data_IF_992107314339
#
_entry.id   IF_992107314339
#
_cell.length_a   1.000
_cell.length_b   1.000
_cell.length_c   1.000
_cell.angle_alpha   90.00
_cell.angle_beta   90.00
_cell.angle_gamma   90.00
#
_symmetry.space_group_name_H-M   'P 1'
#
loop_
_entity.id
_entity.type
_entity.pdbx_description
1 polymer ?
#
# COMPACT_ATOMS: atom_id res chain seq x y z
N UNK A 1 51.11 -23.96 33.76
CA UNK A 1 50.54 -24.86 32.70
C UNK A 1 50.09 -24.27 31.48
N UNK A 2 49.77 -24.38 30.24
CA UNK A 2 48.74 -24.04 29.41
C UNK A 2 47.67 -23.04 29.23
N UNK A 3 47.47 -22.40 28.50
CA UNK A 3 48.24 -22.54 27.08
C UNK A 3 47.44 -21.84 25.74
N UNK A 4 48.79 -21.21 24.89
CA UNK A 4 48.48 -21.19 23.65
C UNK A 4 47.27 -20.22 22.51
N UNK A 5 47.73 -19.52 22.06
CA UNK A 5 47.59 -18.77 20.83
C UNK A 5 46.78 -19.19 20.13
N UNK A 6 45.15 -18.34 19.91
CA UNK A 6 45.42 -19.03 17.76
C UNK A 6 45.26 -17.96 17.42
N UNK A 7 46.49 -16.96 16.67
CA UNK A 7 46.29 -16.20 15.26
C UNK A 7 45.71 -16.61 14.47
N UNK A 8 44.89 -15.89 13.65
CA UNK A 8 44.53 -16.12 12.14
C UNK A 8 43.29 -15.37 11.86
N UNK A 9 43.53 -14.82 10.43
CA UNK A 9 44.45 -14.61 9.35
C UNK A 9 43.19 -14.07 8.59
N UNK A 10 44.33 -13.12 8.06
CA UNK A 10 43.89 -12.27 6.39
C UNK A 10 42.94 -12.57 5.69
N UNK A 11 41.99 -11.65 5.00
CA UNK A 11 41.99 -11.45 3.71
C UNK A 11 41.56 -12.35 2.55
N UNK A 12 40.92 -11.41 1.08
CA UNK A 12 39.97 -10.90 0.69
C UNK A 12 39.31 -11.72 -0.33
N UNK A 13 38.22 -10.91 -0.34
CA UNK A 13 37.83 -10.88 -1.96
C UNK A 13 36.96 -12.19 -2.71
N UNK A 14 35.78 -12.26 -3.50
CA UNK A 14 35.20 -12.08 -4.71
C UNK A 14 33.67 -11.93 -4.36
N UNK A 15 33.20 -10.48 -6.02
CA UNK A 15 33.26 -10.98 -7.14
C UNK A 15 32.03 -11.75 -7.82
N UNK A 16 31.31 -11.53 -8.45
CA UNK A 16 30.38 -12.20 -9.69
C UNK A 16 29.21 -11.97 -8.83
N UNK A 17 27.55 -12.12 -9.35
CA UNK A 17 27.79 -12.11 -10.91
C UNK A 17 26.27 -11.20 -11.36
N UNK A 18 26.76 -10.72 -12.58
CA UNK A 18 25.80 -9.84 -13.47
C UNK A 18 25.50 -11.51 -14.67
N UNK A 19 24.10 -11.60 -15.19
CA UNK A 19 23.37 -12.18 -15.79
C UNK A 19 22.38 -12.98 -15.85
N UNK A 20 21.09 -13.34 -15.94
CA UNK A 20 20.38 -13.19 -17.67
C UNK A 20 19.17 -13.09 -17.36
N UNK A 21 18.27 -11.81 -18.05
CA UNK A 21 17.72 -12.16 -19.67
C UNK A 21 16.56 -13.12 -19.41
N UNK A 22 15.41 -12.57 -19.26
CA UNK A 22 14.11 -13.67 -20.20
C UNK A 22 12.87 -12.70 -19.74
N UNK A 23 12.15 -12.40 -20.55
CA UNK A 23 11.82 -12.37 -22.09
C UNK A 23 11.05 -11.21 -22.70
N UNK A 24 10.95 -10.59 -23.77
CA UNK A 24 10.27 -9.72 -24.69
C UNK A 24 9.12 -10.04 -24.60
N UNK A 25 8.23 -9.34 -24.17
CA UNK A 25 7.05 -9.37 -24.94
C UNK A 25 6.74 -9.83 -26.20
N UNK A 26 6.49 -10.16 -27.21
CA UNK A 26 5.82 -10.37 -28.37
C UNK A 26 5.25 -9.24 -28.82
N UNK A 27 5.25 -8.52 -29.44
CA UNK A 27 4.88 -7.98 -30.71
C UNK A 27 3.40 -8.12 -30.85
N UNK A 28 2.09 -7.18 -30.48
CA UNK A 28 0.73 -7.37 -30.91
C UNK A 28 0.73 -5.80 -32.02
N UNK A 29 0.61 -5.90 -33.71
CA UNK A 29 0.88 -5.54 -34.82
C UNK A 29 -0.53 -5.56 -35.45
N UNK A 30 -1.36 -4.82 -35.96
CA UNK A 30 -1.83 -4.18 -36.57
C UNK A 30 -3.54 -4.10 -36.77
N UNK A 31 -4.15 -3.06 -37.12
CA UNK A 31 -4.55 -2.06 -37.35
C UNK A 31 -6.30 -1.92 -37.92
N UNK A 32 -6.41 -0.32 -38.16
CA UNK A 32 -7.82 0.10 -38.51
C UNK A 32 -9.06 -0.15 -37.82
N UNK A 33 -9.52 1.25 -37.46
CA UNK A 33 -10.89 1.50 -37.17
C UNK A 33 -11.50 2.07 -38.65
N UNK A 34 -12.52 1.24 -39.01
CA UNK A 34 -13.69 2.09 -40.30
C UNK A 34 -14.66 2.92 -39.25
N UNK A 35 -14.25 3.95 -39.63
CA UNK A 35 -15.40 5.31 -39.72
C UNK A 35 -16.29 4.87 -40.40
N UNK A 36 -18.10 4.49 -40.01
CA UNK A 36 -19.04 5.54 -40.98
C UNK A 36 -20.18 5.33 -39.81
N UNK A 37 -21.41 6.15 -40.61
CA UNK A 37 -21.73 7.29 -39.69
C UNK A 37 -23.26 7.34 -39.23
N UNK A 38 -23.78 8.83 -39.10
CA UNK A 38 -24.92 9.56 -38.32
C UNK A 38 -25.94 8.67 -38.97
N UNK A 39 -27.73 8.55 -37.97
CA UNK A 39 -28.68 9.03 -38.32
C UNK A 39 -29.38 9.03 -37.37
N UNK A 40 -30.27 10.72 -37.44
CA UNK A 40 -31.42 11.08 -36.68
C UNK A 40 -32.63 10.59 -36.37
N UNK A 41 -33.23 10.37 -35.57
CA UNK A 41 -34.31 10.12 -35.40
C UNK A 41 -35.09 10.29 -33.81
N UNK A 42 -36.25 10.75 -33.87
CA UNK A 42 -36.87 11.70 -33.20
C UNK A 42 -37.72 11.32 -31.62
N UNK A 43 -37.33 11.90 -30.80
CA UNK A 43 -38.50 12.03 -29.40
C UNK A 43 -39.49 11.31 -29.62
N UNK A 44 -39.86 10.36 -28.90
CA UNK A 44 -41.56 10.45 -27.96
C UNK A 44 -41.57 10.40 -26.58
N UNK A 45 -42.37 10.98 -25.43
CA UNK A 45 -43.18 10.99 -24.58
C UNK A 45 -43.16 10.27 -23.33
N UNK A 46 -42.55 10.87 -22.43
CA UNK A 46 -43.17 10.63 -20.89
C UNK A 46 -44.05 9.54 -20.81
N UNK A 47 -43.91 8.67 -19.60
CA UNK A 47 -44.95 8.30 -18.60
C UNK A 47 -44.71 8.60 -17.21
N UNK A 48 -45.21 8.95 -16.56
CA UNK A 48 -45.70 8.55 -15.18
C UNK A 48 -44.32 7.86 -14.45
N UNK A 49 -43.73 9.04 -13.15
CA UNK A 49 -43.33 8.15 -12.15
C UNK A 49 -44.19 8.13 -11.22
N UNK A 50 -44.75 6.76 -11.31
CA UNK A 50 -45.42 6.10 -9.73
C UNK A 50 -44.94 5.61 -9.20
N UNK A 51 -45.56 5.94 -7.53
CA UNK A 51 -44.76 5.66 -6.95
C UNK A 51 -44.96 4.37 -6.24
N UNK A 52 -44.11 3.24 -5.91
CA UNK A 52 -43.83 1.92 -5.51
C UNK A 52 -43.25 1.90 -4.32
N UNK A 53 -43.94 2.14 -3.00
CA UNK A 53 -43.22 1.20 -2.21
C UNK A 53 -43.00 -0.09 -2.42
N UNK A 54 -41.37 -0.85 -2.36
CA UNK A 54 -41.52 -2.07 -1.79
C UNK A 54 -40.45 -2.16 -0.95
N UNK A 55 -40.63 -2.33 0.35
CA UNK A 55 -39.60 -3.04 1.47
C UNK A 55 -39.27 -4.69 0.83
N UNK A 56 -37.89 -4.07 0.13
CA UNK A 56 -37.04 -5.36 -0.46
C UNK A 56 -36.52 -5.64 1.27
N UNK A 57 -36.60 -7.08 1.47
CA UNK A 57 -35.72 -7.86 2.65
C UNK A 57 -34.63 -7.88 3.14
N UNK A 58 -34.73 -7.20 4.75
CA UNK A 58 -32.80 -7.42 4.81
C UNK A 58 -31.87 -8.78 4.83
N UNK A 59 -31.12 -8.65 4.18
CA UNK A 59 -30.07 -9.12 4.61
C UNK A 59 -29.95 -9.21 5.90
N UNK A 60 -30.24 -10.64 6.37
CA UNK A 60 -29.21 -11.09 7.63
C UNK A 60 -27.87 -11.54 7.66
N UNK A 61 -27.33 -10.57 7.85
CA UNK A 61 -25.45 -10.90 7.82
C UNK A 61 -25.45 -12.28 8.66
N UNK A 62 -24.80 -13.24 8.14
CA UNK A 62 -24.41 -13.98 9.16
C UNK A 62 -23.02 -14.30 9.55
N UNK A 63 -22.74 -13.32 10.70
CA UNK A 63 -21.34 -13.22 11.27
C UNK A 63 -20.38 -14.59 11.83
N UNK A 64 -19.66 -14.94 10.35
CA UNK A 64 -19.03 -15.63 10.36
C UNK A 64 -17.68 -15.65 11.57
N UNK A 65 -17.47 -16.03 12.23
CA UNK A 65 -16.52 -15.44 13.61
C UNK A 65 -15.48 -15.19 13.29
N UNK A 66 -14.67 -13.84 13.31
CA UNK A 66 -13.30 -13.76 13.12
C UNK A 66 -12.72 -14.43 14.36
N UNK A 67 -11.38 -14.65 13.39
CA UNK A 67 -10.23 -15.12 14.98
C UNK A 67 -9.39 -14.34 15.75
N UNK A 68 -10.11 -14.46 17.28
CA UNK A 68 -9.27 -13.97 18.35
C UNK A 68 -8.27 -12.97 18.14
N UNK A 69 -8.25 -11.69 18.12
CA UNK A 69 -7.36 -11.00 18.07
C UNK A 69 -7.31 -10.78 19.68
N UNK A 70 -6.77 -11.69 20.65
CA UNK A 70 -5.90 -11.92 21.68
C UNK A 70 -4.85 -10.62 21.63
N UNK A 71 -4.83 -9.13 21.55
CA UNK A 71 -4.14 -7.80 21.81
C UNK A 71 -5.09 -6.91 22.06
N UNK A 72 -4.80 -6.54 23.25
CA UNK A 72 -5.29 -5.02 23.93
C UNK A 72 -6.10 -4.44 23.30
N UNK A 73 -7.45 -3.40 23.27
CA UNK A 73 -7.78 -2.82 22.29
C UNK A 73 -7.22 -1.20 22.78
N UNK A 74 -6.55 -0.86 21.65
CA UNK A 74 -5.60 0.75 21.73
C UNK A 74 -6.65 1.63 21.46
N UNK A 75 -7.38 1.96 22.15
CA UNK A 75 -8.44 3.37 22.29
C UNK A 75 -9.34 3.24 21.18
N UNK A 76 -10.30 3.03 20.99
CA UNK A 76 -11.77 4.03 20.42
C UNK A 76 -11.18 5.42 20.11
N UNK A 77 -11.10 6.04 19.37
CA UNK A 77 -11.18 7.28 18.93
C UNK A 77 -10.22 7.90 18.34
N UNK A 78 -8.89 7.66 18.82
CA UNK A 78 -7.88 7.83 18.40
C UNK A 78 -7.58 8.84 17.43
N UNK A 79 -7.01 9.66 17.04
CA UNK A 79 -6.91 10.34 15.15
C UNK A 79 -5.12 10.79 16.20
N UNK A 80 -4.29 10.23 15.22
CA UNK A 80 -2.57 10.47 15.36
C UNK A 80 -2.11 10.70 14.00
N UNK A 81 -1.11 11.46 13.71
CA UNK A 81 -0.53 12.09 12.70
C UNK A 81 1.14 11.60 13.07
N UNK A 82 1.35 10.85 13.44
CA UNK A 82 3.07 10.24 13.37
C UNK A 82 3.85 10.30 12.47
N UNK A 83 5.24 11.63 12.64
CA UNK A 83 5.97 11.83 11.79
C UNK A 83 7.13 10.68 12.05
N UNK A 84 7.88 9.68 11.30
CA UNK A 84 8.47 8.89 11.57
C UNK A 84 8.90 7.61 10.81
N UNK A 85 10.56 6.97 11.46
CA UNK A 85 10.56 5.97 10.32
C UNK A 85 9.56 4.72 10.09
N UNK A 86 8.95 4.28 9.51
CA UNK A 86 7.69 3.29 8.63
C UNK A 86 8.46 1.95 8.88
N UNK A 87 8.07 1.28 9.57
CA UNK A 87 8.49 -0.64 9.27
C UNK A 87 6.95 -0.78 9.11
N UNK A 88 7.26 -2.34 8.53
CA UNK A 88 6.09 -3.15 8.48
C UNK A 88 6.32 -4.35 9.61
N UNK A 89 4.96 -4.70 10.85
CA UNK A 89 5.20 -5.28 11.17
C UNK A 89 4.95 -6.78 11.44
N UNK A 90 3.65 -7.08 10.10
CA UNK A 90 2.53 -8.03 10.13
C UNK A 90 1.49 -8.04 9.31
N UNK A 91 1.12 -8.90 8.78
CA UNK A 91 -0.12 -8.63 8.11
C UNK A 91 -0.51 -7.90 7.30
N UNK A 92 -1.24 -7.06 7.83
CA UNK A 92 -1.37 -5.65 7.44
C UNK A 92 -1.19 -4.60 8.20
N UNK A 93 0.01 -4.55 8.95
CA UNK A 93 0.31 -3.77 9.90
C UNK A 93 1.23 -2.63 9.84
N UNK A 94 1.43 -1.70 10.12
CA UNK A 94 2.73 -0.69 10.02
C UNK A 94 3.06 -0.06 11.38
N UNK A 95 4.09 0.25 11.66
CA UNK A 95 4.68 0.60 12.94
C UNK A 95 5.29 1.89 12.60
N UNK A 96 5.26 3.20 13.05
CA UNK A 96 5.88 4.15 12.89
C UNK A 96 6.50 4.59 14.23
N UNK A 97 8.03 5.20 14.14
CA UNK A 97 9.42 5.30 14.89
C UNK A 97 8.93 6.90 15.21
N UNK A 98 8.67 8.02 15.68
CA UNK A 98 9.15 8.70 15.57
C UNK A 98 10.43 9.09 16.35
N UNK A 99 11.30 10.32 15.83
CA UNK A 99 12.03 10.47 16.63
C UNK A 99 12.25 10.74 18.30
N UNK A 100 11.65 11.19 18.23
CA UNK A 100 10.21 11.81 19.54
C UNK A 100 9.19 11.25 20.33
N UNK A 101 9.33 10.58 21.30
CA UNK A 101 7.79 9.84 21.78
C UNK A 101 7.61 8.38 21.44
N UNK A 102 6.65 7.95 21.28
CA UNK A 102 6.18 6.58 21.15
C UNK A 102 5.68 6.09 20.03
N UNK A 103 5.76 4.82 19.91
CA UNK A 103 6.05 4.15 18.22
C UNK A 103 4.06 4.00 18.65
N UNK A 104 3.82 4.31 17.12
CA UNK A 104 2.44 4.42 16.80
C UNK A 104 2.43 3.14 15.93
N UNK A 105 1.32 2.24 15.88
CA UNK A 105 0.76 1.25 14.89
C UNK A 105 -0.37 1.52 14.25
N UNK A 106 -0.78 1.36 13.05
CA UNK A 106 -1.67 1.34 12.01
C UNK A 106 -1.85 0.15 11.22
N UNK A 107 -3.20 -0.22 11.03
CA UNK A 107 -3.72 -0.99 10.83
C UNK A 107 -3.64 -0.52 8.90
N UNK A 108 -3.37 -0.96 7.52
CA UNK A 108 -3.03 -0.22 6.49
C UNK A 108 -4.25 -0.94 5.62
N UNK A 109 -5.38 -0.15 5.16
CA UNK A 109 -6.47 -0.67 4.42
C UNK A 109 -6.34 -0.67 2.75
N UNK A 110 -7.36 -1.01 2.07
CA UNK A 110 -6.91 -0.84 0.69
C UNK A 110 -7.87 0.68 0.07
N UNK A 111 -8.00 1.09 0.81
CA UNK A 111 -8.07 2.59 0.82
C UNK A 111 -7.13 3.60 1.51
N UNK A 112 -6.31 3.43 2.27
CA UNK A 112 -4.82 4.03 2.21
C UNK A 112 -4.31 4.67 1.39
N UNK A 113 -4.26 5.93 1.85
CA UNK A 113 -3.47 6.97 0.45
C UNK A 113 -1.94 6.68 0.17
N UNK A 114 -0.75 6.26 -0.57
CA UNK A 114 0.57 6.62 -0.16
C UNK A 114 1.03 7.18 -0.81
N UNK A 115 1.96 8.16 -0.35
CA UNK A 115 2.55 8.75 -1.77
C UNK A 115 3.92 9.28 -1.59
N UNK A 116 4.34 8.89 -2.42
CA UNK A 116 5.52 8.66 -2.41
C UNK A 116 6.76 9.90 -3.13
N UNK A 117 7.55 10.60 -2.66
CA UNK A 117 8.24 11.81 -3.03
C UNK A 117 9.02 11.37 -3.73
N UNK A 118 10.15 10.54 -3.64
CA UNK A 118 11.42 10.11 -4.01
C UNK A 118 11.72 8.92 -5.00
N UNK A 119 10.15 8.12 -4.92
CA UNK A 119 9.95 6.71 -5.51
C UNK A 119 10.83 6.24 -5.50
N UNK A 120 10.80 5.47 -4.11
CA UNK A 120 10.92 4.57 -3.06
C UNK A 120 10.16 3.33 -3.29
N UNK A 121 9.02 3.16 -3.40
CA UNK A 121 7.72 2.80 -3.43
C UNK A 121 7.31 2.75 -4.60
N UNK A 122 7.09 3.59 -5.74
CA UNK A 122 6.90 3.65 -6.54
C UNK A 122 7.19 4.72 -8.23
N UNK A 123 7.44 4.37 -8.47
CA UNK A 123 9.26 5.21 -9.85
C UNK A 123 8.02 5.38 -10.99
N UNK A 124 6.75 5.47 -10.98
CA UNK A 124 5.67 6.03 -11.88
C UNK A 124 4.59 6.93 -11.87
N UNK A 125 4.39 7.76 -12.39
CA UNK A 125 3.41 9.06 -12.33
C UNK A 125 4.20 10.11 -11.76
N UNK A 126 3.05 11.31 -12.01
CA UNK A 126 3.77 12.38 -11.33
C UNK A 126 3.84 12.60 -9.95
N UNK A 127 4.38 13.60 -9.70
CA UNK A 127 5.14 13.06 -7.94
C UNK A 127 3.95 14.60 -7.15
N UNK A 128 3.93 14.00 -6.26
CA UNK A 128 4.14 12.77 -5.56
C UNK A 128 3.74 11.84 -6.04
N UNK A 129 4.05 10.45 -6.13
CA UNK A 129 4.25 8.92 -6.67
C UNK A 129 2.95 8.97 -5.76
N UNK A 130 1.77 8.26 -5.92
CA UNK A 130 0.42 7.96 -5.86
C UNK A 130 0.63 6.86 -6.13
N UNK A 131 1.50 5.94 -4.77
CA UNK A 131 1.47 4.11 -4.62
C UNK A 131 0.08 3.89 -4.20
N UNK A 132 0.14 2.15 -4.51
CA UNK A 132 -0.74 1.04 -4.30
C UNK A 132 -0.41 0.91 -2.35
N UNK A 133 -1.04 0.21 -2.32
CA UNK A 133 -0.78 -0.30 -0.34
C UNK A 133 0.14 -1.52 -0.41
N UNK A 134 0.14 -2.11 -1.83
CA UNK A 134 0.56 -3.25 -2.34
C UNK A 134 1.94 -2.81 -2.73
N UNK A 135 2.12 -2.08 -3.05
CA UNK A 135 3.73 -1.56 -3.36
C UNK A 135 4.61 -0.73 -1.86
N UNK A 136 3.42 0.12 -1.21
CA UNK A 136 4.37 0.21 0.22
C UNK A 136 4.57 -1.43 0.84
N UNK A 137 3.85 -2.37 0.89
CA UNK A 137 3.68 -3.18 1.83
C UNK A 137 5.16 -3.99 1.09
N UNK A 138 4.97 -3.98 -0.17
CA UNK A 138 6.53 -4.73 -0.36
C UNK A 138 7.84 -4.34 -0.21
N UNK A 139 8.19 -2.46 -0.36
CA UNK A 139 8.81 -2.17 -0.35
C UNK A 139 9.31 -1.86 0.91
N UNK A 140 8.20 -1.78 2.05
CA UNK A 140 9.00 -2.22 3.50
C UNK A 140 9.29 -3.38 3.88
N UNK A 141 8.65 -4.71 3.57
CA UNK A 141 9.08 -5.89 3.41
C UNK A 141 10.42 -5.89 2.97
N UNK A 142 11.31 -5.02 2.20
CA UNK A 142 12.24 -5.45 1.43
C UNK A 142 13.28 -4.37 1.69
N UNK A 143 12.82 -3.69 3.26
CA UNK A 143 13.85 -2.96 3.89
C UNK A 143 13.99 -1.87 3.62
N UNK A 144 13.20 -1.08 2.87
CA UNK A 144 13.38 0.09 2.03
C UNK A 144 12.97 1.06 3.34
N UNK A 145 14.19 1.80 3.34
CA UNK A 145 13.71 3.02 4.64
C UNK A 145 12.56 4.21 4.04
N UNK A 146 11.75 3.85 4.35
CA UNK A 146 10.66 5.14 4.35
C UNK A 146 10.36 6.01 5.44
N UNK A 147 11.01 7.41 5.65
CA UNK A 147 10.38 8.17 6.83
C UNK A 147 9.56 8.82 5.88
N UNK A 148 7.82 9.01 6.93
CA UNK A 148 6.79 9.60 6.27
C UNK A 148 5.85 10.51 7.37
N UNK A 149 4.86 11.34 7.23
CA UNK A 149 3.71 11.64 8.08
C UNK A 149 2.74 10.43 8.08
N UNK A 150 1.96 9.57 9.05
CA UNK A 150 1.12 8.76 8.78
C UNK A 150 0.28 9.02 9.98
N UNK A 151 -1.57 9.49 8.69
CA UNK A 151 -2.19 9.52 9.77
C UNK A 151 -2.94 8.33 10.04
N UNK A 152 -3.33 8.21 11.08
CA UNK A 152 -4.24 6.76 11.93
C UNK A 152 -5.64 7.17 12.35
N UNK A 153 -6.54 7.11 11.86
CA UNK A 153 -7.35 6.82 12.49
C UNK A 153 -8.69 5.66 12.95
N UNK A 154 -8.88 5.71 14.64
CA UNK A 154 -9.69 4.42 15.15
C UNK A 154 -8.66 3.62 14.82
N UNK A 155 -7.49 3.14 14.95
CA UNK A 155 -6.40 2.26 14.22
C UNK A 155 -6.27 2.08 12.69
N UNK A 156 -6.98 2.76 12.04
CA UNK A 156 -6.72 2.17 10.79
C UNK A 156 -5.63 3.49 10.20
N UNK A 157 -4.69 2.80 8.98
CA UNK A 157 -3.90 3.85 8.08
C UNK A 157 -4.52 4.78 7.18
N UNK A 158 -5.12 6.05 7.34
CA UNK A 158 -5.33 6.89 6.17
C UNK A 158 -4.86 7.43 4.76
N UNK A 159 -3.57 7.83 5.38
CA UNK A 159 -2.70 8.40 4.94
C UNK A 159 -1.09 7.91 5.45
N UNK A 160 -0.44 7.56 4.15
CA UNK A 160 1.18 8.16 4.36
C UNK A 160 1.71 8.70 3.47
N UNK A 161 2.34 9.64 4.05
CA UNK A 161 3.53 10.67 3.32
C UNK A 161 4.48 10.45 3.52
N UNK A 162 5.35 10.14 2.09
CA UNK A 162 6.85 10.54 2.66
C UNK A 162 7.10 12.01 2.58
N UNK A 163 8.03 12.08 4.08
CA UNK A 163 8.59 13.30 4.08
C UNK A 163 10.49 12.83 3.57
N UNK A 164 10.98 14.52 2.86
CA UNK A 164 12.62 14.03 2.46
C UNK A 164 13.26 15.12 3.66
N UNK A 165 14.07 14.29 4.41
CA UNK A 165 15.28 14.67 4.97
C UNK A 165 16.04 15.55 4.36
N UNK A 166 16.20 16.70 4.78
CA UNK A 166 17.84 16.89 4.35
C UNK A 166 18.82 16.92 5.34
#
# INVERSE_FOLDING_TARGET
MNGTSKTGGLVPAAALALALVLSGCSEADPPAAPAAPSASGPAPASPALSAGTDPAPTPTLTASASPSLSGTPAGRGLYADPVGQVTFVGGERIRVEPDDGEAVEGELTPFTVVLDVQGGICDKGEIPHKCSVAQLKKALKADVALYAEVTVKDGLVTQVEEIVRN
#
